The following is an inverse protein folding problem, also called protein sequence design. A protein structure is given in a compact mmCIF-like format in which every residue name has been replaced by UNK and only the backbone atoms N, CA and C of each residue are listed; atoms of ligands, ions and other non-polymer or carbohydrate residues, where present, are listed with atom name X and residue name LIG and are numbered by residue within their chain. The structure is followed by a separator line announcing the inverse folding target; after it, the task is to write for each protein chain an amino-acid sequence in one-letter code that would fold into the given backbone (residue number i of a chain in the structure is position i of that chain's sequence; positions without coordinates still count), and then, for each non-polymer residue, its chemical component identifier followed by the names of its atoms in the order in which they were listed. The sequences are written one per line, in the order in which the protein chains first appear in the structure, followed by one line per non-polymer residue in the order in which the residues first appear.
data_IF_192368185270
#
_entry.id   IF_192368185270
#
_cell.length_a   1.000
_cell.length_b   1.000
_cell.length_c   1.000
_cell.angle_alpha   90.00
_cell.angle_beta   90.00
_cell.angle_gamma   90.00
#
_symmetry.space_group_name_H-M   'P 1'
#
loop_
_entity.id
_entity.type
_entity.pdbx_description
1 polymer ?
#
# COMPACT_ATOMS: atom_id res chain seq x y z
N UNK A 1 12.03 16.50 2.60
CA UNK A 1 12.38 15.13 2.23
C UNK A 1 12.66 14.37 3.94
N UNK A 2 14.24 15.35 4.58
CA UNK A 2 14.69 15.03 6.03
C UNK A 2 13.33 14.26 6.58
N UNK A 3 12.28 15.23 6.82
CA UNK A 3 11.66 14.41 8.04
C UNK A 3 10.51 13.85 7.95
N UNK A 4 10.29 13.15 6.30
CA UNK A 4 9.80 11.81 6.45
C UNK A 4 10.42 10.92 6.73
N UNK A 5 12.16 10.96 6.33
CA UNK A 5 13.28 10.11 6.33
C UNK A 5 13.01 9.70 7.58
N UNK A 6 13.26 10.85 8.33
CA UNK A 6 13.57 11.04 10.01
C UNK A 6 12.48 10.06 10.75
N UNK A 7 11.36 10.65 10.80
CA UNK A 7 10.24 9.85 11.20
C UNK A 7 10.08 8.47 11.39
N UNK A 8 10.52 7.71 10.02
CA UNK A 8 10.78 6.09 9.90
C UNK A 8 11.89 5.98 10.24
N UNK A 9 12.94 6.43 10.61
CA UNK A 9 14.31 5.87 10.84
C UNK A 9 15.41 5.41 9.44
N UNK A 10 14.46 6.00 8.29
CA UNK A 10 15.34 5.59 7.25
C UNK A 10 15.87 6.80 6.27
N UNK A 11 16.72 6.38 5.18
CA UNK A 11 17.39 7.34 4.58
C UNK A 11 16.72 7.95 3.45
N UNK A 12 16.78 9.18 2.75
CA UNK A 12 16.31 9.97 2.01
C UNK A 12 16.57 9.02 0.80
N UNK A 13 17.59 8.55 0.79
CA UNK A 13 17.90 7.32 -0.45
C UNK A 13 16.98 6.45 -0.25
N UNK A 14 15.99 5.31 0.32
CA UNK A 14 15.65 4.29 0.37
C UNK A 14 14.34 4.96 0.31
N UNK A 15 13.65 6.52 0.17
CA UNK A 15 11.95 7.05 -0.12
C UNK A 15 12.53 6.97 -1.40
N UNK A 16 14.22 7.30 -2.14
CA UNK A 16 13.64 7.48 -3.46
C UNK A 16 13.64 6.16 -3.90
N UNK A 17 14.70 5.16 -3.66
CA UNK A 17 14.44 3.36 -4.10
C UNK A 17 12.91 2.74 -4.35
N UNK A 18 12.41 3.27 -3.11
CA UNK A 18 10.77 2.65 -3.24
C UNK A 18 9.84 3.92 -4.19
N UNK A 19 10.28 4.68 -4.59
CA UNK A 19 9.17 5.54 -5.74
C UNK A 19 10.15 5.22 -6.95
N UNK A 20 11.20 5.12 -7.37
CA UNK A 20 11.41 4.29 -8.30
C UNK A 20 11.04 3.02 -8.10
N UNK A 21 11.08 1.75 -7.47
CA UNK A 21 10.38 0.81 -7.47
C UNK A 21 8.96 0.75 -7.80
N UNK A 22 7.99 2.07 -7.97
CA UNK A 22 6.59 2.39 -8.03
C UNK A 22 5.68 1.94 -6.67
N UNK A 23 6.30 1.70 -5.67
CA UNK A 23 5.43 1.22 -4.39
C UNK A 23 5.10 2.70 -3.42
N UNK A 24 5.71 3.41 -3.82
CA UNK A 24 4.96 4.83 -4.15
C UNK A 24 5.23 5.70 -4.41
N UNK A 25 4.35 6.75 -4.51
CA UNK A 25 4.43 7.74 -5.52
C UNK A 25 4.14 9.55 -5.03
N UNK A 26 5.20 9.85 -4.87
CA UNK A 26 5.26 11.01 -3.61
C UNK A 26 4.34 12.49 -5.50
N UNK A 27 3.67 12.98 -4.19
CA UNK A 27 3.13 14.42 -4.49
C UNK A 27 4.38 15.50 -4.63
N UNK A 28 4.43 16.28 -5.68
CA UNK A 28 5.16 17.32 -5.58
C UNK A 28 4.26 18.98 -5.19
N UNK A 29 5.29 19.36 -4.34
CA UNK A 29 4.48 20.67 -4.02
C UNK A 29 5.08 21.44 -5.18
N UNK A 30 5.14 22.65 -5.46
CA UNK A 30 5.25 23.65 -6.25
C UNK A 30 6.84 24.08 -6.08
N UNK A 31 7.03 23.61 -4.79
CA UNK A 31 8.89 23.75 -4.39
C UNK A 31 9.49 22.72 -4.76
N UNK A 32 9.28 21.92 -5.34
CA UNK A 32 9.62 20.90 -5.53
C UNK A 32 10.57 19.90 -4.58
N UNK A 33 9.28 20.14 -3.42
CA UNK A 33 9.71 18.85 -1.99
C UNK A 33 8.87 17.72 -2.57
N UNK A 34 8.73 16.45 -1.88
CA UNK A 34 8.02 15.37 -1.82
C UNK A 34 7.25 15.09 -1.19
N UNK A 35 5.60 15.10 -1.08
CA UNK A 35 5.02 14.70 0.21
C UNK A 35 4.61 13.60 -0.18
N UNK A 36 4.60 13.20 0.80
CA UNK A 36 4.09 11.61 1.26
C UNK A 36 2.65 11.48 1.77
N UNK A 37 2.03 10.89 1.12
CA UNK A 37 0.92 11.04 2.50
C UNK A 37 1.19 9.78 2.98
N UNK A 38 -0.36 9.56 4.53
CA UNK A 38 0.43 8.71 5.67
C UNK A 38 0.30 7.47 4.83
N UNK A 39 -0.47 7.15 4.23
CA UNK A 39 -0.90 5.73 3.66
C UNK A 39 0.57 5.10 3.34
N UNK A 40 1.48 6.20 1.84
CA UNK A 40 2.74 6.22 1.33
C UNK A 40 3.83 5.77 2.67
N UNK A 41 3.73 6.19 3.49
CA UNK A 41 4.24 6.05 5.13
C UNK A 41 4.59 4.68 5.57
N UNK A 42 3.04 4.43 5.85
CA UNK A 42 2.96 3.05 6.07
C UNK A 42 3.51 1.71 5.52
N UNK A 43 3.60 2.29 3.84
CA UNK A 43 4.18 1.07 2.83
C UNK A 43 5.45 1.41 3.09
N UNK A 44 6.30 2.45 2.89
CA UNK A 44 7.60 2.63 3.27
C UNK A 44 8.29 1.54 4.73
N UNK A 45 7.10 2.15 6.07
CA UNK A 45 7.72 1.58 6.90
C UNK A 45 7.88 -0.14 6.90
N UNK A 46 6.40 -0.89 6.19
CA UNK A 46 6.13 -2.19 6.20
C UNK A 46 7.57 -2.66 4.90
N UNK A 47 7.68 -1.81 4.19
CA UNK A 47 9.35 -2.15 3.09
C UNK A 47 10.83 -2.29 4.15
N UNK A 48 10.61 -1.57 4.42
CA UNK A 48 11.75 -1.37 5.95
C UNK A 48 11.54 -2.89 6.26
N UNK A 49 10.55 -3.24 7.43
CA UNK A 49 10.32 -4.31 7.89
C UNK A 49 10.79 -5.40 7.64
N UNK A 50 10.36 -5.76 6.18
CA UNK A 50 10.35 -7.04 5.28
C UNK A 50 12.01 -6.95 5.18
N UNK A 51 12.74 -5.63 4.41
CA UNK A 51 14.61 -5.33 3.72
C UNK A 51 15.13 -5.84 5.56
N UNK A 52 14.65 -5.78 6.52
CA UNK A 52 15.22 -6.02 7.95
C UNK A 52 15.22 -7.23 8.69
N UNK A 53 14.60 -8.46 7.71
CA UNK A 53 14.25 -9.64 7.95
C UNK A 53 14.78 -10.16 6.84
N UNK A 54 15.63 -9.68 5.76
CA UNK A 54 16.38 -10.08 4.92
C UNK A 54 15.84 -10.02 3.10
N UNK A 55 14.70 -9.84 3.46
CA UNK A 55 14.21 -9.67 1.93
C UNK A 55 14.84 -8.79 1.13
N UNK A 56 15.09 -8.76 -0.27
CA UNK A 56 15.56 -7.88 -1.03
C UNK A 56 14.45 -6.83 -1.40
N UNK A 57 15.29 -5.14 -1.69
CA UNK A 57 14.05 -4.04 -2.00
C UNK A 57 13.02 -4.51 -2.88
N UNK A 58 13.28 -5.01 -3.95
CA UNK A 58 12.19 -5.17 -5.22
C UNK A 58 11.17 -6.50 -4.95
N UNK A 59 11.75 -7.02 -4.63
CA UNK A 59 11.25 -8.48 -3.27
C UNK A 59 9.93 -7.88 -2.66
N UNK A 60 10.36 -7.22 -1.54
CA UNK A 60 9.42 -6.45 -0.34
C UNK A 60 8.59 -5.64 -1.33
N UNK A 61 8.81 -4.92 -2.04
CA UNK A 61 7.97 -3.75 -2.89
C UNK A 61 7.16 -4.80 -4.06
N UNK A 62 7.62 -5.99 -4.50
CA UNK A 62 6.41 -6.86 -5.55
C UNK A 62 5.17 -7.76 -4.00
N UNK A 63 5.88 -8.04 -3.36
CA UNK A 63 4.88 -8.16 -2.13
C UNK A 63 3.89 -7.89 -1.62
N UNK A 64 4.35 -6.24 -0.76
CA UNK A 64 3.47 -5.64 -0.36
C UNK A 64 2.46 -5.46 -1.58
N UNK A 65 2.91 -5.02 -2.71
CA UNK A 65 2.00 -5.19 -4.55
C UNK A 65 0.78 -5.89 -4.26
N UNK A 66 1.04 -6.86 -4.16
CA UNK A 66 0.41 -8.54 -4.54
C UNK A 66 -0.67 -8.58 -3.19
N UNK A 67 0.26 -8.01 -1.96
CA UNK A 67 -0.92 -8.38 -0.87
C UNK A 67 -2.27 -7.19 -0.88
N UNK A 68 -1.74 -5.68 -1.31
CA UNK A 68 -3.15 -4.64 -1.43
C UNK A 68 -3.64 -5.24 -2.52
N UNK A 69 -3.35 -6.06 -3.68
CA UNK A 69 -4.27 -6.26 -4.74
C UNK A 69 -4.94 -7.31 -4.17
N UNK A 70 -4.61 -8.49 -3.60
CA UNK A 70 -5.31 -9.81 -2.95
C UNK A 70 -6.21 -9.40 -1.89
N UNK A 71 -6.05 -8.25 -1.33
CA UNK A 71 -6.91 -7.93 -0.27
C UNK A 71 -7.95 -7.41 -1.01
N UNK A 72 -8.13 -6.25 -2.04
CA UNK A 72 -8.93 -5.62 -2.58
C UNK A 72 -9.76 -6.59 -3.31
N UNK A 73 -9.30 -7.95 -3.98
CA UNK A 73 -9.85 -8.42 -4.60
C UNK A 73 -10.42 -9.23 -3.69
N UNK A 74 -10.49 -9.60 -2.21
CA UNK A 74 -11.16 -10.39 -1.43
C UNK A 74 -12.24 -9.38 -0.66
N UNK A 75 -11.66 -8.03 -0.77
CA UNK A 75 -12.95 -7.24 -0.39
C UNK A 75 -13.86 -7.14 -1.60
N UNK A 76 -13.09 -7.34 -3.34
CA UNK A 76 -14.85 -7.41 -3.71
C UNK A 76 -15.53 -8.47 -3.96
N UNK A 77 -15.09 -9.97 -4.01
CA UNK A 77 -16.05 -10.95 -3.85
C UNK A 77 -16.26 -11.08 -3.04
N UNK A 78 -15.76 -10.42 -1.42
CA UNK A 78 -17.03 -10.79 -0.10
C UNK A 78 -18.34 -9.95 -0.42
N UNK A 79 -17.98 -8.27 -1.13
CA UNK A 79 -18.97 -7.48 -1.64
C UNK A 79 -20.04 -8.53 -2.72
N UNK A 80 -19.62 -9.07 -4.11
CA UNK A 80 -20.18 -9.86 -4.74
C UNK A 80 -21.31 -10.79 -4.43
N UNK A 81 -20.41 -11.42 -3.45
CA UNK A 81 -20.98 -12.71 -2.17
C UNK A 81 -22.33 -12.31 -1.68
N UNK A 82 -22.05 -11.25 -0.93
CA UNK A 82 -23.16 -10.79 -0.17
C UNK A 82 -24.56 -10.29 -0.89
N UNK A 83 -24.46 -9.43 -2.38
CA UNK A 83 -24.97 -9.14 -3.20
C UNK A 83 -26.28 -10.13 -3.69
N UNK A 84 -25.24 -11.42 -3.60
CA UNK A 84 -26.06 -12.77 -4.65
C UNK A 84 -26.75 -13.23 -3.67
N UNK A 85 -26.24 -12.81 -1.88
CA UNK A 85 -26.90 -13.36 -1.40
C UNK A 85 -28.47 -12.86 -1.25
N UNK A 86 -27.89 -11.53 -1.12
CA UNK A 86 -29.28 -10.13 -0.68
C UNK A 86 -30.08 -10.84 -2.45
N UNK A 87 -29.85 -10.97 -3.11
CA UNK A 87 -30.70 -11.35 -4.46
C UNK A 87 -31.40 -12.80 -4.63
N UNK A 88 -30.54 -13.11 -4.00
CA UNK A 88 -31.30 -14.52 -3.56
C UNK A 88 -32.85 -15.03 -2.38
N UNK A 89 -32.99 -13.78 -1.56
CA UNK A 89 -33.87 -13.55 -0.80
C UNK A 89 -34.93 -13.31 -1.72
N UNK A 90 -35.68 -13.81 -2.55
CA UNK A 90 -37.48 -13.68 -2.87
C UNK A 90 -37.88 -13.36 -1.57
N UNK A 91 -38.47 -12.14 -1.57
CA UNK A 91 -39.60 -12.31 -0.70
C UNK A 91 -40.60 -13.34 -0.70
N UNK A 92 -40.38 -14.56 0.85
CA UNK A 92 -40.90 -15.77 0.81
C UNK A 92 -41.79 -14.83 2.72
N UNK A 93 -42.72 -13.75 1.87
CA UNK A 93 -43.97 -14.28 2.14
C UNK A 93 -44.60 -14.51 3.64
N UNK A 94 -46.11 -13.47 4.46
CA UNK A 94 -47.19 -14.23 3.24
C UNK A 94 -47.75 -12.44 2.97
#
# INVERSE_FOLDING_TARGET
MGRAAEMLDVTPAFLRSLDTARLIVPQRSPGGHRRYSRYQLRLAQRARDLIDQGTPLEAACRIIILEDQLAEAQRINAQLQKDRTNQKQPRDTP
#
